data_IF_950010253675
#
_entry.id   IF_950010253675
#
_cell.length_a   1.000
_cell.length_b   1.000
_cell.length_c   1.000
_cell.angle_alpha   90.00
_cell.angle_beta   90.00
_cell.angle_gamma   90.00
#
_symmetry.space_group_name_H-M   'P 1'
#
loop_
_entity.id
_entity.type
_entity.pdbx_description
1 polymer ?
#
# COMPACT_ATOMS: atom_id res chain seq x y z
N UNK A 1 -4.63 0.66 -28.39
CA UNK A 1 -4.65 0.63 -27.75
C UNK A 1 -5.26 0.18 -26.62
N UNK A 2 -5.02 0.05 -26.43
CA UNK A 2 -6.10 -0.34 -25.55
C UNK A 2 -6.00 -0.01 -24.49
N UNK A 3 -6.06 1.38 -24.41
CA UNK A 3 -6.25 1.49 -23.12
C UNK A 3 -6.88 1.14 -21.83
N UNK A 4 -6.21 0.20 -21.35
CA UNK A 4 -6.87 -1.25 -20.75
C UNK A 4 -6.50 -0.33 -19.39
N UNK A 5 -5.26 -0.06 -19.41
CA UNK A 5 -4.74 0.53 -18.10
C UNK A 5 -5.05 1.92 -17.74
N UNK A 6 -5.18 2.24 -16.15
CA UNK A 6 -5.68 3.99 -16.64
C UNK A 6 -5.79 4.12 -15.05
N UNK A 7 -6.01 5.16 -14.68
CA UNK A 7 -5.77 6.01 -13.33
C UNK A 7 -6.42 7.01 -13.14
N UNK A 8 -7.34 7.08 -12.17
CA UNK A 8 -7.73 8.55 -12.26
C UNK A 8 -8.32 8.71 -10.46
N UNK A 9 -7.38 10.01 -10.30
CA UNK A 9 -7.01 10.17 -8.36
C UNK A 9 -6.23 10.43 -8.15
N UNK A 10 -5.33 10.49 -6.96
CA UNK A 10 -4.18 11.04 -6.18
C UNK A 10 -3.45 10.02 -5.87
N UNK A 11 -1.78 9.90 -6.42
CA UNK A 11 -1.27 9.65 -5.94
C UNK A 11 0.17 9.84 -5.77
N UNK A 12 0.72 9.31 -4.61
CA UNK A 12 1.60 9.94 -4.07
C UNK A 12 2.48 8.69 -3.72
N UNK A 13 4.07 9.19 -4.38
CA UNK A 13 4.89 8.04 -3.92
C UNK A 13 6.44 8.66 -3.47
N UNK A 14 6.48 8.59 -1.86
CA UNK A 14 7.83 9.12 -1.07
C UNK A 14 8.14 8.01 -0.29
N UNK A 15 9.68 8.17 0.23
CA UNK A 15 10.00 7.17 0.81
C UNK A 15 9.31 6.99 2.00
N UNK A 16 8.80 7.22 2.70
CA UNK A 16 7.80 7.24 3.65
C UNK A 16 6.50 7.15 3.74
N UNK A 17 5.60 7.18 2.52
CA UNK A 17 4.48 6.79 1.99
C UNK A 17 3.87 6.45 0.73
N UNK A 18 2.96 5.96 0.29
CA UNK A 18 2.54 5.24 -0.47
C UNK A 18 1.11 5.80 -0.29
N UNK A 19 0.41 6.48 -0.48
CA UNK A 19 -0.99 7.09 -0.82
C UNK A 19 -1.71 6.87 -2.57
N UNK A 20 -2.84 6.51 -2.52
CA UNK A 20 -3.85 6.25 -3.02
C UNK A 20 -5.03 6.55 -3.25
N UNK A 21 -5.49 7.45 -3.72
CA UNK A 21 -6.67 7.97 -3.43
C UNK A 21 -7.25 7.71 -5.09
N UNK A 22 -8.42 6.76 -5.08
CA UNK A 22 -8.80 6.29 -6.17
C UNK A 22 -9.78 6.44 -6.91
N UNK A 23 -10.24 7.08 -7.91
CA UNK A 23 -11.01 7.45 -8.32
C UNK A 23 -11.78 6.49 -9.64
N UNK A 24 -10.83 5.89 -10.15
CA UNK A 24 -11.10 4.91 -11.03
C UNK A 24 -9.53 4.31 -11.41
N UNK A 25 -9.16 2.65 -11.37
CA UNK A 25 -8.02 2.20 -11.92
C UNK A 25 -8.18 0.95 -12.60
N UNK A 26 -7.47 1.02 -13.56
CA UNK A 26 -7.25 -0.80 -14.24
C UNK A 26 -5.58 -0.66 -14.52
N UNK A 27 -5.14 -2.18 -13.78
CA UNK A 27 -3.51 -2.16 -13.84
C UNK A 27 -2.62 -2.13 -12.78
N UNK A 28 -1.59 -1.83 -13.39
CA UNK A 28 -0.42 -2.54 -11.67
C UNK A 28 -0.15 -1.13 -11.62
N UNK A 29 0.27 -0.84 -10.37
CA UNK A 29 0.67 0.28 -9.39
C UNK A 29 2.00 -0.54 -8.55
N UNK A 30 3.21 0.43 -8.34
CA UNK A 30 4.00 -0.48 -7.27
C UNK A 30 5.21 0.89 -6.82
N UNK A 31 5.24 0.73 -5.75
CA UNK A 31 6.21 1.63 -5.10
C UNK A 31 7.30 0.58 -4.15
N UNK A 32 8.12 1.29 -3.91
CA UNK A 32 9.40 0.61 -3.08
C UNK A 32 9.58 1.70 -1.58
N UNK A 33 9.91 0.91 -0.83
CA UNK A 33 10.25 1.33 0.50
C UNK A 33 11.31 0.80 1.33
N UNK A 34 12.59 1.63 1.52
CA UNK A 34 13.54 1.04 2.30
C UNK A 34 12.97 1.46 3.93
N UNK A 35 12.81 0.17 4.63
CA UNK A 35 12.55 0.33 5.97
C UNK A 35 13.39 -0.09 6.47
N UNK A 36 13.30 -0.17 8.30
CA UNK A 36 14.19 -0.92 9.10
C UNK A 36 13.30 -1.94 10.20
N UNK A 37 13.89 -2.98 10.73
CA UNK A 37 12.82 -3.78 11.14
C UNK A 37 12.70 -3.13 12.61
N UNK A 38 11.59 -3.75 12.61
CA UNK A 38 10.86 -2.52 13.75
C UNK A 38 10.26 -2.01 13.48
N UNK A 39 10.40 -1.28 12.27
CA UNK A 39 9.06 -0.50 11.57
C UNK A 39 8.12 -0.87 11.53
N UNK A 40 6.89 0.31 11.62
CA UNK A 40 5.46 -0.63 11.53
C UNK A 40 5.03 0.08 10.59
N UNK A 41 4.10 0.02 9.72
CA UNK A 41 3.57 0.56 8.16
C UNK A 41 2.19 1.15 8.69
N UNK A 42 1.56 1.95 9.03
CA UNK A 42 0.02 1.97 9.34
C UNK A 42 -0.49 2.40 7.92
N UNK A 43 -2.21 1.22 7.73
CA UNK A 43 -2.09 0.85 6.70
C UNK A 43 -4.08 1.20 6.65
N UNK A 44 -4.68 2.28 5.39
CA UNK A 44 -5.70 2.39 5.89
C UNK A 44 -6.07 1.93 4.14
N UNK A 45 -6.89 0.72 3.98
CA UNK A 45 -7.47 0.07 2.44
C UNK A 45 -9.05 0.04 2.59
N UNK A 46 -9.39 0.61 1.92
CA UNK A 46 -10.93 0.44 1.46
C UNK A 46 -11.63 0.02 0.29
N UNK A 47 -11.70 -0.79 -0.25
CA UNK A 47 -11.92 -0.64 -1.98
C UNK A 47 -13.90 -0.77 -1.88
N UNK A 48 -13.89 0.32 -2.41
CA UNK A 48 -15.40 0.66 -2.49
C UNK A 48 -15.95 0.10 -4.08
N UNK A 49 -15.29 0.15 -4.95
CA UNK A 49 -15.63 -0.67 -6.21
C UNK A 49 -14.67 -1.44 -7.19
N UNK A 50 -15.15 -2.15 -8.24
CA UNK A 50 -14.30 -2.97 -8.00
C UNK A 50 -13.46 -3.77 -7.81
N UNK A 51 -12.70 -4.26 -8.19
CA UNK A 51 -11.28 -5.08 -7.01
C UNK A 51 -9.88 -4.43 -7.01
N UNK A 52 -9.22 -4.31 -5.86
CA UNK A 52 -7.99 -3.81 -5.33
C UNK A 52 -7.24 -5.10 -4.98
N UNK A 53 -5.70 -5.64 -5.13
CA UNK A 53 -5.06 -6.18 -4.34
C UNK A 53 -3.53 -5.69 -3.75
N UNK A 54 -3.11 -5.70 -2.79
CA UNK A 54 -2.66 -5.12 -2.28
C UNK A 54 -1.53 -6.62 -2.01
N UNK A 55 -0.04 -6.48 -2.12
CA UNK A 55 0.88 -7.53 -2.09
C UNK A 55 2.27 -6.12 -1.51
N UNK A 56 2.40 -7.07 -0.66
CA UNK A 56 3.77 -6.64 0.32
C UNK A 56 4.94 -7.13 0.04
N UNK A 57 5.75 -7.10 -0.56
CA UNK A 57 7.09 -7.81 -0.57
C UNK A 57 8.26 -7.90 0.30
N UNK A 58 8.29 -8.67 0.94
CA UNK A 58 9.61 -8.69 1.72
C UNK A 58 10.84 -8.66 0.56
N UNK A 59 12.31 -8.19 0.99
CA UNK A 59 13.34 -8.29 0.16
C UNK A 59 13.80 -9.84 -0.30
N UNK A 60 13.56 -10.18 0.47
CA UNK A 60 13.85 -12.11 0.10
C UNK A 60 13.02 -12.27 -0.82
N UNK A 61 11.89 -11.79 -1.20
CA UNK A 61 10.87 -12.29 -1.82
C UNK A 61 9.48 -12.82 -1.47
N UNK A 62 9.67 -12.71 0.00
CA UNK A 62 8.39 -13.40 1.18
C UNK A 62 7.72 -12.37 0.50
N UNK A 63 6.35 -12.75 0.85
CA UNK A 63 5.31 -12.41 0.75
C UNK A 63 4.71 -11.95 2.35
N UNK A 64 5.10 -10.44 3.08
CA UNK A 64 4.19 -9.88 4.07
C UNK A 64 3.07 -10.16 4.54
N UNK A 65 2.21 -9.34 3.01
CA UNK A 65 0.73 -9.29 3.54
C UNK A 65 0.46 -9.30 2.32
N UNK A 66 -1.19 -9.54 1.76
CA UNK A 66 -1.66 -9.26 1.03
C UNK A 66 -2.90 -9.40 1.21
N UNK A 67 -4.25 -8.52 0.83
CA UNK A 67 -4.88 -8.58 0.79
C UNK A 67 -6.02 -7.76 -0.47
N UNK A 68 -7.27 -7.48 0.16
CA UNK A 68 -7.87 -6.74 -1.13
C UNK A 68 -9.11 -5.82 -0.58
N UNK A 69 -9.04 -5.25 0.58
CA UNK A 69 -9.58 -3.89 0.85
C UNK A 69 -10.83 -4.08 1.50
N UNK A 70 -11.70 -5.28 1.53
CA UNK A 70 -13.28 -5.38 1.54
C UNK A 70 -13.68 -6.15 3.22
N UNK A 71 -12.02 -6.11 3.97
CA UNK A 71 -12.46 -7.38 4.95
C UNK A 71 -13.15 -6.02 5.92
N UNK A 72 -13.21 -6.86 7.59
CA UNK A 72 -13.51 -5.49 8.21
C UNK A 72 -12.64 -4.56 8.64
N UNK A 73 -11.63 -4.40 8.90
CA UNK A 73 -10.58 -3.66 9.53
C UNK A 73 -9.55 -3.13 8.17
N UNK A 74 -10.37 -1.51 8.42
CA UNK A 74 -9.83 -0.89 7.22
C UNK A 74 -8.52 -0.17 7.70
N UNK A 75 -8.38 0.25 9.04
CA UNK A 75 -7.26 0.71 9.31
C UNK A 75 -6.51 -0.44 10.15
N UNK A 76 -5.25 -0.66 9.79
CA UNK A 76 -4.43 -1.64 10.29
C UNK A 76 -2.87 -1.28 10.04
N UNK A 77 -2.12 -2.27 11.08
CA UNK A 77 -0.94 -1.87 11.18
C UNK A 77 -0.06 -2.96 10.29
N UNK A 78 1.20 -2.89 9.67
CA UNK A 78 2.13 -4.26 9.44
C UNK A 78 3.16 -4.23 9.93
N UNK A 79 3.88 -5.17 10.66
CA UNK A 79 5.06 -4.78 11.36
C UNK A 79 6.22 -5.14 10.45
N UNK A 80 7.58 -4.52 10.45
CA UNK A 80 8.51 -4.38 9.44
C UNK A 80 9.30 -5.83 10.11
N UNK A 81 9.77 -7.10 9.78
CA UNK A 81 10.59 -7.82 10.58
C UNK A 81 12.30 -7.25 10.52
N UNK A 82 12.96 -6.83 9.27
CA UNK A 82 14.04 -7.14 9.03
C UNK A 82 14.51 -5.77 8.29
N UNK A 83 15.59 -5.23 8.13
CA UNK A 83 15.97 -4.08 7.21
C UNK A 83 15.96 -4.78 5.96
N UNK A 84 15.66 -3.54 5.38
CA UNK A 84 15.82 -4.03 3.35
C UNK A 84 14.81 -3.10 2.38
N UNK A 85 14.43 -2.99 1.60
CA UNK A 85 13.66 -2.91 0.56
C UNK A 85 12.69 -3.58 0.32
N UNK A 86 11.02 -3.07 0.69
CA UNK A 86 10.27 -3.76 0.77
C UNK A 86 9.13 -3.06 -0.62
N UNK A 87 8.71 -4.10 -1.50
CA UNK A 87 7.77 -3.36 -2.73
C UNK A 87 6.20 -3.62 -2.09
N UNK A 88 5.61 -2.65 -3.11
CA UNK A 88 4.17 -2.93 -2.51
C UNK A 88 3.38 -2.62 -4.22
N UNK A 89 2.32 -3.41 -4.23
CA UNK A 89 2.14 -3.73 -5.56
C UNK A 89 0.38 -3.91 -5.52
N UNK A 90 0.14 -2.94 -6.01
CA UNK A 90 -1.71 -2.84 -5.91
C UNK A 90 -2.07 -3.23 -7.44
N UNK A 91 -2.62 -4.62 -7.73
CA UNK A 91 -3.24 -4.81 -9.11
C UNK A 91 -4.92 -3.90 -9.11
N UNK A 92 -5.35 -3.54 -9.98
CA UNK A 92 -6.69 -2.95 -9.64
C UNK A 92 -7.57 -3.86 -10.81
N UNK A 93 -8.45 -3.41 -11.03
CA UNK A 93 -9.70 -3.58 -12.22
C UNK A 93 -11.06 -2.43 -11.92
N UNK A 94 -10.99 -1.76 -12.39
CA UNK A 94 -12.41 -1.13 -12.24
C UNK A 94 -12.44 -0.84 -10.68
N UNK A 95 -11.40 -0.05 -10.05
CA UNK A 95 -11.35 0.10 -8.92
C UNK A 95 -11.68 1.00 -8.57
N UNK A 96 -12.30 1.32 -7.21
CA UNK A 96 -11.93 2.82 -7.04
C UNK A 96 -12.18 2.30 -5.11
N UNK A 97 -11.55 3.56 -4.31
CA UNK A 97 -11.40 3.17 -2.90
C UNK A 97 -9.67 3.72 -2.63
N UNK A 98 -9.25 3.42 -1.45
CA UNK A 98 -8.41 4.73 -0.67
C UNK A 98 -7.07 2.98 0.10
N UNK A 99 -6.08 3.78 -0.51
CA UNK A 99 -5.33 3.27 0.00
C UNK A 99 -3.68 4.11 0.55
N UNK A 100 -3.77 4.08 1.75
CA UNK A 100 -2.52 5.19 2.52
C UNK A 100 -1.82 3.79 3.48
N UNK A 101 -0.31 4.35 2.66
CA UNK A 101 0.40 3.28 3.57
C UNK A 101 1.50 4.50 4.02
N UNK A 102 1.72 4.29 5.17
CA UNK A 102 2.39 5.02 5.90
C UNK A 102 3.62 5.08 6.71
N UNK A 103 4.82 5.16 6.59
CA UNK A 103 5.46 4.42 7.48
C UNK A 103 5.47 5.34 8.94
N UNK A 104 5.25 4.72 10.36
CA UNK A 104 4.99 4.62 11.09
C UNK A 104 5.96 4.23 12.44
N UNK A 105 7.47 4.62 12.08
CA UNK A 105 8.26 3.61 13.08
C UNK A 105 8.83 4.25 14.07
N UNK A 106 9.03 5.94 13.66
CA UNK A 106 9.20 6.55 14.69
C UNK A 106 8.83 7.12 15.64
N UNK A 107 8.73 6.50 16.64
CA UNK A 107 8.26 6.75 17.20
C UNK A 107 8.33 8.30 18.17
N UNK A 108 8.99 8.69 17.23
CA UNK A 108 8.97 9.94 17.54
C UNK A 108 7.63 10.29 18.31
N UNK A 109 7.24 10.00 17.30
CA UNK A 109 6.18 10.85 17.46
C UNK A 109 5.98 10.45 18.50
N UNK A 110 6.45 10.37 18.91
CA UNK A 110 5.78 10.11 20.34
C UNK A 110 6.71 10.94 21.14
N UNK A 111 6.85 11.60 21.41
CA UNK A 111 7.09 11.87 22.01
C UNK A 111 6.66 12.01 22.52
N UNK A 112 6.82 12.49 23.57
CA UNK A 112 6.38 12.77 24.27
C UNK A 112 6.52 13.14 24.77
#
# INVERSE_FOLDING_TARGET
>A
LCGCDGFTGERIKNPDAYLLDIEKMTGTDSHKMTLSAGDVLRVRFETLGGSLTLTVTAPDGATLYTGNGRGEAKDFTVGIPADGEYTFTVKAENARGTLHIRRNGTPEKTAP
#
